data_IF_180241534416
#
_entry.id   IF_180241534416
#
_cell.length_a   1.000
_cell.length_b   1.000
_cell.length_c   1.000
_cell.angle_alpha   90.00
_cell.angle_beta   90.00
_cell.angle_gamma   90.00
#
_symmetry.space_group_name_H-M   'P 1'
#
loop_
_entity.id
_entity.type
_entity.pdbx_description
1 polymer ?
#
# COMPACT_ATOMS: atom_id res chain seq x y z
N UNK A 1 -1.03 8.38 -10.21
CA UNK A 1 -1.74 7.36 -9.66
C UNK A 1 -1.22 6.14 -10.17
N UNK A 2 -1.17 4.92 -8.56
CA UNK A 2 -1.49 3.70 -8.92
C UNK A 2 -2.89 3.08 -9.73
N UNK A 3 -2.62 2.26 -11.22
CA UNK A 3 -4.17 2.31 -12.03
C UNK A 3 -4.46 1.04 -10.86
N UNK A 4 -5.55 0.89 -11.09
CA UNK A 4 -6.20 -0.26 -10.89
C UNK A 4 -6.76 -0.88 -11.59
N UNK A 5 -6.41 -0.77 -13.54
CA UNK A 5 -6.71 -1.95 -14.30
C UNK A 5 -5.13 -1.43 -15.48
N UNK A 6 -4.81 -2.14 -16.19
CA UNK A 6 -4.02 -1.85 -17.42
C UNK A 6 -4.67 -2.83 -18.79
N UNK A 7 -4.83 -1.11 -19.73
CA UNK A 7 -5.49 -2.12 -20.91
C UNK A 7 -3.67 -2.69 -22.02
N UNK A 8 -4.04 -4.12 -22.47
CA UNK A 8 -2.89 -4.22 -23.51
C UNK A 8 -3.55 -5.06 -23.97
N UNK A 9 -3.12 -4.63 -26.11
CA UNK A 9 -3.98 -5.47 -27.02
C UNK A 9 -5.57 -5.82 -26.87
N UNK A 10 -6.58 -4.44 -26.72
CA UNK A 10 -7.59 -4.72 -26.38
C UNK A 10 -8.64 -5.45 -24.76
N UNK A 11 -7.47 -6.12 -24.29
CA UNK A 11 -7.75 -6.36 -23.03
C UNK A 11 -7.77 -5.98 -21.39
N UNK A 12 -8.57 -5.40 -20.60
CA UNK A 12 -8.78 -5.22 -19.36
C UNK A 12 -7.80 -6.05 -18.28
N UNK A 13 -6.52 -5.80 -17.54
CA UNK A 13 -6.53 -6.45 -16.40
C UNK A 13 -6.76 -5.98 -15.21
N UNK A 14 -6.76 -6.50 -14.48
CA UNK A 14 -7.01 -5.78 -12.98
C UNK A 14 -5.65 -5.98 -12.17
N UNK A 15 -5.17 -4.83 -11.48
CA UNK A 15 -3.68 -5.24 -10.55
C UNK A 15 -4.10 -5.54 -9.49
N UNK A 16 -3.44 -6.74 -9.39
CA UNK A 16 -4.00 -7.34 -8.00
C UNK A 16 -2.93 -7.73 -7.29
N UNK A 17 -1.67 -7.04 -7.75
CA UNK A 17 -0.38 -6.95 -6.99
C UNK A 17 0.17 -5.73 -7.05
N UNK A 18 1.52 -5.40 -6.13
CA UNK A 18 2.27 -4.33 -6.39
C UNK A 18 3.56 -5.21 -6.34
N UNK A 19 4.95 -5.20 -6.93
CA UNK A 19 5.87 -5.57 -6.52
C UNK A 19 7.14 -5.06 -5.96
N UNK A 20 7.92 -5.81 -5.64
CA UNK A 20 8.85 -4.99 -4.39
C UNK A 20 9.52 -4.10 -5.20
N UNK A 21 9.60 -2.65 -4.81
CA UNK A 21 10.29 -1.32 -4.94
C UNK A 21 9.52 -0.75 -5.97
N UNK A 22 8.65 -1.62 -6.81
CA UNK A 22 7.57 -1.12 -8.04
C UNK A 22 7.57 0.86 -8.04
N UNK A 23 7.21 1.27 -6.48
CA UNK A 23 6.92 2.74 -6.68
C UNK A 23 8.22 3.32 -5.57
N UNK A 24 9.30 2.44 -5.44
CA UNK A 24 10.22 3.41 -4.35
C UNK A 24 10.27 4.64 -4.73
N UNK A 25 10.09 5.61 -3.54
CA UNK A 25 10.49 6.90 -3.68
C UNK A 25 10.29 7.49 -5.11
N UNK A 26 9.14 7.32 -4.76
CA UNK A 26 8.24 8.61 -6.25
C UNK A 26 7.79 9.42 -5.62
N UNK A 27 8.45 10.51 -6.21
CA UNK A 27 7.61 11.88 -5.92
C UNK A 27 6.59 12.13 -6.76
N UNK A 28 6.30 11.69 -7.71
CA UNK A 28 5.11 12.05 -8.59
C UNK A 28 3.76 11.44 -8.48
N UNK A 29 3.93 10.28 -7.76
CA UNK A 29 2.64 9.91 -7.13
C UNK A 29 1.92 10.53 -6.03
N UNK A 30 0.38 10.76 -6.69
CA UNK A 30 -0.17 11.56 -5.50
C UNK A 30 -1.36 10.88 -4.97
N UNK A 31 -1.73 9.54 -5.45
CA UNK A 31 -2.78 8.60 -5.13
C UNK A 31 -2.56 7.48 -5.83
N UNK A 32 -2.87 6.32 -5.01
CA UNK A 32 -2.83 4.76 -4.91
C UNK A 32 -4.31 4.30 -4.96
N UNK A 33 -4.87 3.39 -5.51
CA UNK A 33 -6.00 3.06 -5.69
C UNK A 33 -5.64 1.41 -5.26
N UNK A 34 -5.79 0.71 -4.18
CA UNK A 34 -5.33 -0.28 -4.14
C UNK A 34 -6.68 -1.52 -3.31
N UNK A 35 -7.71 -1.06 -4.12
CA UNK A 35 -8.87 -1.72 -4.27
C UNK A 35 -9.46 -2.94 -4.46
N UNK A 36 -8.23 -3.73 -5.53
CA UNK A 36 -8.26 -4.63 -6.42
C UNK A 36 -7.04 -5.44 -5.49
N UNK A 37 -5.85 -4.83 -4.90
CA UNK A 37 -4.58 -4.93 -4.94
C UNK A 37 -4.81 -6.30 -3.55
N UNK A 38 -3.99 -7.60 -3.61
CA UNK A 38 -4.23 -9.05 -2.79
C UNK A 38 -2.39 -8.57 -1.76
N UNK A 39 -1.57 -8.09 -2.61
CA UNK A 39 0.00 -7.71 -2.14
C UNK A 39 0.60 -7.27 -2.70
N UNK A 40 1.03 -6.62 -1.49
CA UNK A 40 2.62 -5.33 -1.66
C UNK A 40 3.88 -6.04 -1.58
N UNK A 41 5.13 -5.52 -2.21
CA UNK A 41 5.73 -6.54 -2.45
C UNK A 41 6.24 -5.37 -0.99
N UNK A 42 7.92 -6.02 -1.32
CA UNK A 42 9.28 -5.31 0.11
C UNK A 42 9.66 -4.17 -0.75
N UNK A 43 9.24 -2.50 0.03
CA UNK A 43 9.11 -1.34 -0.30
C UNK A 43 8.52 -1.48 -1.14
N UNK A 44 6.98 -1.57 -1.43
CA UNK A 44 6.77 -1.19 -2.97
C UNK A 44 5.85 0.01 -3.35
N UNK A 45 5.90 0.75 -2.19
CA UNK A 45 5.56 2.29 -2.16
C UNK A 45 6.39 2.95 -1.40
N UNK A 46 7.76 2.71 -0.68
CA UNK A 46 8.21 3.28 0.24
C UNK A 46 8.83 4.27 -0.32
N UNK A 47 8.63 5.57 0.75
CA UNK A 47 9.18 6.45 0.69
C UNK A 47 8.28 7.62 -0.35
N UNK A 48 7.58 7.13 -0.92
CA UNK A 48 6.51 7.77 -2.01
C UNK A 48 5.51 9.39 -1.06
N UNK A 49 6.56 10.38 -0.66
CA UNK A 49 5.72 11.73 0.05
C UNK A 49 5.13 12.05 -0.27
N UNK A 50 4.98 12.28 -1.97
CA UNK A 50 3.46 13.17 -2.50
C UNK A 50 2.22 12.45 -2.68
N UNK A 51 2.24 10.83 -1.71
CA UNK A 51 1.12 10.02 -1.93
C UNK A 51 0.23 10.99 -0.86
N UNK A 52 -0.63 11.90 -1.17
CA UNK A 52 -1.92 12.23 -0.14
C UNK A 52 -3.28 11.00 -0.05
N UNK A 53 -3.30 10.57 -1.02
CA UNK A 53 -4.62 9.68 -0.95
C UNK A 53 -4.85 8.17 -1.02
N UNK A 54 -4.88 7.00 -0.37
CA UNK A 54 -4.85 5.86 -0.80
C UNK A 54 -5.64 5.06 0.11
N UNK A 55 -6.45 4.27 -1.16
CA UNK A 55 -7.80 3.27 -0.77
C UNK A 55 -7.16 1.88 -0.79
N UNK A 56 -7.39 1.15 0.29
CA UNK A 56 -7.56 -0.15 0.81
C UNK A 56 -8.55 -0.78 0.46
N UNK A 57 -9.03 -2.09 -0.02
CA UNK A 57 -9.91 -3.10 -0.40
C UNK A 57 -9.70 -4.11 0.75
N UNK A 58 -10.91 -5.13 0.55
CA UNK A 58 -10.74 -6.09 1.36
C UNK A 58 -10.27 -7.52 1.18
N UNK A 59 -10.05 -7.30 -0.24
CA UNK A 59 -8.76 -8.75 -0.45
C UNK A 59 -7.43 -8.22 -0.46
N UNK A 60 -7.23 -7.45 0.37
CA UNK A 60 -5.75 -7.31 0.34
C UNK A 60 -5.03 -8.19 1.76
N UNK A 61 -4.64 -9.36 1.22
CA UNK A 61 -3.63 -10.36 1.91
C UNK A 61 -2.45 -10.57 2.33
N UNK A 62 -1.44 -9.39 1.63
CA UNK A 62 -0.28 -9.40 2.22
C UNK A 62 0.10 -7.95 1.93
N UNK A 63 1.11 -7.45 2.61
CA UNK A 63 2.13 -6.23 2.75
C UNK A 63 3.34 -6.71 2.94
N UNK A 64 4.13 -6.33 2.10
CA UNK A 64 5.93 -6.82 2.25
C UNK A 64 6.58 -5.62 4.02
N UNK A 65 7.48 -6.04 4.05
CA UNK A 65 8.24 -5.23 4.74
C UNK A 65 8.74 -3.94 4.28
N UNK A 66 8.29 -3.17 4.75
CA UNK A 66 8.72 -1.48 4.59
C UNK A 66 7.83 -1.04 3.22
N UNK A 67 6.86 -1.63 2.95
CA UNK A 67 6.46 -1.14 1.78
C UNK A 67 5.41 0.12 1.40
N UNK A 68 4.76 0.49 2.65
CA UNK A 68 4.03 1.70 3.25
C UNK A 68 5.18 2.79 3.84
N UNK A 69 6.42 2.38 3.75
CA UNK A 69 7.29 3.29 4.87
C UNK A 69 7.55 4.73 4.59
N UNK A 70 7.72 6.00 5.11
CA UNK A 70 8.27 7.17 4.43
C UNK A 70 6.66 7.29 4.34
N UNK A 71 5.61 7.11 4.09
CA UNK A 71 4.52 7.55 3.58
C UNK A 71 3.60 8.89 4.40
N UNK A 72 3.76 10.59 3.92
CA UNK A 72 3.48 11.14 4.67
C UNK A 72 2.33 11.06 5.56
N UNK A 73 1.88 10.10 5.62
CA UNK A 73 -0.01 10.17 6.34
C UNK A 73 0.05 8.80 6.81
N UNK A 74 1.62 8.47 7.61
CA UNK A 74 1.52 7.27 8.33
C UNK A 74 1.87 8.04 10.09
N UNK A 75 1.85 9.02 9.89
CA UNK A 75 1.81 10.13 11.46
C UNK A 75 0.95 9.44 12.62
N UNK A 76 0.35 8.88 12.18
CA UNK A 76 -0.58 7.94 13.12
C UNK A 76 -1.97 8.62 13.26
N UNK A 77 -2.23 9.90 13.00
CA UNK A 77 -3.95 10.28 13.15
C UNK A 77 -4.10 10.76 11.73
N UNK A 78 -3.64 10.28 10.67
CA UNK A 78 -4.01 10.42 9.02
C UNK A 78 -5.28 9.29 8.87
N UNK A 79 -6.51 9.42 8.23
CA UNK A 79 -7.25 8.45 7.66
C UNK A 79 -6.77 7.68 6.37
N UNK A 80 -6.24 6.68 6.91
CA UNK A 80 -5.94 5.53 6.37
C UNK A 80 -7.99 5.03 6.08
N UNK A 81 -8.44 5.40 5.30
CA UNK A 81 -10.09 5.17 5.57
C UNK A 81 -10.29 3.31 5.77
N UNK A 82 -9.51 2.76 5.84
CA UNK A 82 -9.44 1.12 6.48
C UNK A 82 -8.00 0.66 6.47
N UNK A 83 -7.41 0.67 7.49
CA UNK A 83 -6.11 -1.31 7.50
C UNK A 83 -7.66 -2.00 7.44
N UNK A 84 -7.34 -2.93 6.32
CA UNK A 84 -8.51 -3.86 6.29
C UNK A 84 -7.72 -4.48 7.54
N UNK A 85 -9.25 -4.48 7.74
CA UNK A 85 -9.43 -5.96 9.68
C UNK A 85 -8.68 -6.84 9.69
N UNK A 86 -8.30 -7.39 9.07
CA UNK A 86 -7.55 -8.47 8.58
C UNK A 86 -6.27 -8.29 8.25
N UNK A 87 -5.54 -7.07 8.20
CA UNK A 87 -4.43 -6.64 8.49
C UNK A 87 -4.42 -6.45 9.97
N UNK A 88 -4.71 -5.60 11.02
CA UNK A 88 -4.79 -5.39 12.47
C UNK A 88 -3.90 -5.84 12.66
N UNK A 89 -3.89 -7.41 13.09
CA UNK A 89 -2.56 -8.49 13.71
C UNK A 89 -1.15 -8.47 12.70
N UNK A 90 -1.37 -7.81 11.57
CA UNK A 90 -0.08 -7.97 10.48
C UNK A 90 0.31 -7.13 10.12
N UNK A 91 1.93 -6.88 10.29
CA UNK A 91 2.54 -6.00 9.60
C UNK A 91 2.52 -4.19 9.48
N UNK A 92 2.88 -3.34 10.25
CA UNK A 92 3.28 -2.04 10.16
C UNK A 92 4.90 -2.40 10.29
N UNK A 93 5.69 -2.84 9.84
CA UNK A 93 7.22 -2.92 10.46
C UNK A 93 7.76 -1.70 9.49
N UNK A 94 7.79 -0.49 9.99
CA UNK A 94 8.84 0.45 9.70
C UNK A 94 9.58 0.27 11.48
N UNK A 95 11.39 0.95 11.47
CA UNK A 95 11.38 0.57 12.35
C UNK A 95 11.16 1.82 13.57
N UNK A 96 10.25 2.37 14.91
CA UNK A 96 9.56 2.91 15.34
C UNK A 96 8.50 2.95 15.53
N UNK A 97 7.44 2.00 14.74
CA UNK A 97 6.04 1.28 15.00
C UNK A 97 6.13 0.13 16.03
N UNK A 98 5.65 0.03 17.34
CA UNK A 98 5.39 -0.78 18.39
C UNK A 98 4.84 -1.82 18.13
N UNK A 99 5.24 -3.10 17.68
CA UNK A 99 4.52 -4.16 17.78
C UNK A 99 3.29 -4.81 18.62
N UNK A 100 1.92 -4.36 18.46
CA UNK A 100 1.20 -4.95 19.64
C UNK A 100 0.52 -5.87 18.52
N UNK A 101 1.14 -7.73 19.34
CA UNK A 101 0.39 -8.92 18.75
C UNK A 101 -0.95 -8.63 19.73
N UNK A 102 -2.44 -9.06 19.03
CA UNK A 102 -2.97 -9.30 20.04
C UNK A 102 -4.34 -10.42 19.48
N UNK A 103 -3.33 -11.83 19.89
CA UNK A 103 -4.87 -12.30 19.28
C UNK A 103 -6.33 -12.48 19.75
#
# INVERSE_FOLDING_TARGET
AVPSSVEYDGCSYTVTSIGDGAFLRSSTLTSADLSNVKALGFKALGNCAGITEMTFGDSLESIGGYALYGLSFYDGDTKLKATPDNLKGRTFAGEGAVLYLVS
#
